data_IF_360423350419
#
_entry.id   IF_360423350419
#
_cell.length_a   1.000
_cell.length_b   1.000
_cell.length_c   1.000
_cell.angle_alpha   90.00
_cell.angle_beta   90.00
_cell.angle_gamma   90.00
#
_symmetry.space_group_name_H-M   'P 1'
#
loop_
_entity.id
_entity.type
_entity.pdbx_description
1 polymer ?
#
# COMPACT_ATOMS: atom_id res chain seq x y z
N UNK A 1 -22.28 -12.11 -7.61
CA UNK A 1 -21.45 -12.24 -6.31
C UNK A 1 -20.76 -13.77 -6.55
N UNK A 2 -19.50 -13.32 -6.50
CA UNK A 2 -18.48 -14.57 -6.50
C UNK A 2 -18.93 -15.21 -5.44
N UNK A 3 -18.82 -16.77 -5.23
CA UNK A 3 -19.31 -17.77 -4.56
C UNK A 3 -18.72 -18.22 -3.27
N UNK A 4 -17.72 -17.08 -3.07
CA UNK A 4 -16.72 -17.14 -1.99
C UNK A 4 -15.22 -17.97 -1.93
N UNK A 5 -15.39 -18.22 -3.83
CA UNK A 5 -14.06 -19.02 -4.12
C UNK A 5 -13.14 -18.21 -4.21
N UNK A 6 -12.08 -17.79 -4.20
CA UNK A 6 -11.13 -16.87 -4.42
C UNK A 6 -10.44 -17.07 -5.95
N UNK A 7 -10.55 -16.27 -6.53
CA UNK A 7 -10.03 -16.12 -7.76
C UNK A 7 -8.16 -15.31 -8.01
N UNK A 8 -7.89 -15.73 -8.99
CA UNK A 8 -6.33 -15.13 -9.55
C UNK A 8 -6.90 -13.39 -9.73
N UNK A 9 -6.59 -12.84 -9.13
CA UNK A 9 -6.52 -11.18 -9.30
C UNK A 9 -5.85 -10.77 -10.71
N UNK A 10 -4.94 -11.34 -11.12
CA UNK A 10 -4.48 -10.77 -12.73
C UNK A 10 -5.04 -11.66 -13.10
N UNK A 11 -5.23 -13.21 -13.77
CA UNK A 11 -5.71 -13.94 -14.70
C UNK A 11 -7.03 -14.13 -14.87
N UNK A 12 -7.90 -14.46 -13.63
CA UNK A 12 -8.69 -15.20 -13.12
C UNK A 12 -9.06 -16.55 -13.05
N UNK A 13 -7.39 -17.17 -12.99
CA UNK A 13 -7.53 -18.45 -12.51
C UNK A 13 -7.81 -19.00 -11.11
N UNK A 14 -8.45 -20.40 -10.89
CA UNK A 14 -9.58 -20.41 -9.75
C UNK A 14 -8.90 -21.50 -8.59
N UNK A 15 -7.88 -22.10 -9.12
CA UNK A 15 -7.24 -23.50 -8.23
C UNK A 15 -6.03 -22.49 -7.88
N UNK A 16 -5.80 -21.41 -6.54
CA UNK A 16 -4.63 -20.87 -5.92
C UNK A 16 -4.34 -22.04 -5.08
N UNK A 17 -2.81 -22.04 -4.98
CA UNK A 17 -2.06 -22.81 -4.04
C UNK A 17 -1.98 -22.14 -2.87
N UNK A 18 -2.52 -22.03 -1.60
CA UNK A 18 -1.91 -21.95 -0.41
C UNK A 18 -0.75 -21.94 0.02
N UNK A 19 0.46 -21.00 -0.16
CA UNK A 19 1.89 -21.21 0.14
C UNK A 19 2.69 -20.74 1.74
N UNK A 20 1.39 -19.60 2.39
CA UNK A 20 1.50 -19.21 3.77
C UNK A 20 0.11 -19.30 4.39
N UNK A 21 0.35 -19.65 5.66
CA UNK A 21 -0.97 -18.89 6.40
C UNK A 21 -0.42 -18.77 7.82
N UNK A 22 -0.50 -17.66 8.30
CA UNK A 22 -0.60 -16.76 9.21
C UNK A 22 -1.97 -16.54 10.55
N UNK A 23 -2.74 -16.84 10.00
CA UNK A 23 -3.95 -17.34 10.99
C UNK A 23 -4.54 -16.26 10.98
N UNK A 24 -5.35 -15.34 11.43
CA UNK A 24 -6.06 -14.50 11.82
C UNK A 24 -5.06 -13.42 12.83
N UNK A 25 -5.21 -12.11 11.78
CA UNK A 25 -5.17 -11.13 12.29
C UNK A 25 -5.44 -9.70 12.67
N UNK A 26 -4.87 -8.91 13.65
CA UNK A 26 -5.89 -7.69 13.56
C UNK A 26 -4.93 -6.64 12.41
N UNK A 27 -5.96 -6.09 12.29
CA UNK A 27 -5.63 -4.83 10.99
C UNK A 27 -4.58 -4.08 11.43
N UNK A 28 -3.32 -3.94 10.71
CA UNK A 28 -2.21 -3.24 10.71
C UNK A 28 -2.54 -1.74 10.79
N UNK A 29 -1.49 -1.22 11.80
CA UNK A 29 -1.80 0.55 11.95
C UNK A 29 -3.58 1.08 12.20
N UNK A 30 -3.99 0.23 12.96
CA UNK A 30 -5.43 0.44 13.29
C UNK A 30 -5.18 0.06 14.84
N UNK A 31 -4.76 1.87 15.09
CA UNK A 31 -4.73 2.41 16.65
C UNK A 31 -5.98 2.46 17.21
N UNK A 32 -5.98 1.81 18.50
CA UNK A 32 -6.93 2.10 19.45
C UNK A 32 -7.12 2.96 20.69
N UNK A 33 -8.39 3.98 20.38
CA UNK A 33 -7.90 4.71 22.23
C UNK A 33 -7.62 3.88 23.35
N UNK A 34 -6.76 4.44 24.07
CA UNK A 34 -6.80 3.77 25.66
C UNK A 34 -8.19 3.51 26.34
N UNK A 35 -9.25 3.64 26.18
CA UNK A 35 -10.28 3.80 26.63
C UNK A 35 -10.89 2.74 25.84
N UNK A 36 -11.05 2.43 24.65
CA UNK A 36 -11.27 1.16 24.36
C UNK A 36 -10.36 -0.15 24.07
N UNK A 37 -8.93 -0.44 24.70
CA UNK A 37 -7.97 -1.18 24.80
C UNK A 37 -8.38 -2.89 24.91
N UNK A 38 -9.57 -2.47 26.15
CA UNK A 38 -10.00 -4.28 26.16
C UNK A 38 -11.52 -4.52 25.77
N UNK A 39 -11.95 -3.53 24.77
CA UNK A 39 -12.45 -3.82 23.75
C UNK A 39 -12.66 -4.67 22.65
N UNK A 40 -13.71 -5.77 22.32
CA UNK A 40 -13.65 -6.51 21.05
C UNK A 40 -12.76 -5.80 20.12
N UNK A 41 -11.85 -6.59 19.38
CA UNK A 41 -11.06 -6.15 18.01
C UNK A 41 -11.60 -7.50 16.99
N UNK A 42 -11.65 -7.09 16.22
CA UNK A 42 -11.67 -7.78 14.61
C UNK A 42 -10.26 -8.34 14.37
N UNK A 43 -10.66 -9.55 14.16
CA UNK A 43 -9.38 -10.62 13.08
C UNK A 43 -9.55 -10.69 11.28
N UNK A 44 -8.62 -10.14 10.61
CA UNK A 44 -9.18 -10.84 9.97
C UNK A 44 -8.13 -11.89 9.31
N UNK A 45 -8.39 -13.25 8.41
CA UNK A 45 -7.29 -14.26 7.75
C UNK A 45 -6.47 -13.12 6.70
N UNK A 46 -4.95 -13.96 7.20
CA UNK A 46 -3.97 -13.50 6.44
C UNK A 46 -3.00 -14.57 6.24
N UNK A 47 -3.24 -15.26 4.82
CA UNK A 47 -2.98 -16.23 3.88
C UNK A 47 -2.14 -15.41 2.96
N UNK A 48 -1.25 -16.28 1.89
CA UNK A 48 -0.89 -15.90 0.85
C UNK A 48 -0.58 -16.88 0.00
N UNK A 49 -1.79 -17.03 -1.01
CA UNK A 49 -1.45 -17.79 -2.03
C UNK A 49 -0.65 -17.62 -3.32
N UNK A 50 -0.31 -18.71 -3.78
CA UNK A 50 0.02 -18.46 -5.23
C UNK A 50 -0.68 -18.68 -6.69
N UNK A 51 -0.57 -18.15 -7.71
CA UNK A 51 -1.34 -18.80 -8.95
C UNK A 51 -0.44 -19.23 -9.72
N UNK A 52 -0.34 -20.92 -9.87
CA UNK A 52 0.10 -21.36 -10.98
C UNK A 52 -0.16 -21.01 -12.66
N UNK A 53 -1.00 -21.07 -12.67
CA UNK A 53 -0.54 -19.90 -14.14
C UNK A 53 -0.66 -18.96 -14.49
N UNK A 54 -0.31 -18.00 -13.61
CA UNK A 54 0.22 -16.67 -14.01
C UNK A 54 1.62 -16.02 -13.02
N UNK A 55 2.04 -17.32 -11.87
CA UNK A 55 2.82 -16.97 -10.76
C UNK A 55 2.57 -15.49 -9.35
N UNK A 56 1.60 -15.05 -10.06
CA UNK A 56 1.04 -13.94 -9.07
C UNK A 56 0.90 -14.41 -7.43
N UNK A 57 1.56 -13.76 -6.51
CA UNK A 57 1.58 -14.07 -5.12
C UNK A 57 0.35 -13.36 -4.89
N UNK A 58 -0.86 -13.67 -3.77
CA UNK A 58 -1.72 -12.24 -3.63
C UNK A 58 -2.26 -12.85 -2.15
N UNK A 59 -2.83 -12.20 -1.41
CA UNK A 59 -3.69 -12.77 -0.40
C UNK A 59 -4.68 -13.55 -0.69
N UNK A 60 -5.16 -14.51 0.13
CA UNK A 60 -6.39 -15.28 0.14
C UNK A 60 -7.97 -14.38 0.70
N UNK A 61 -7.77 -13.08 1.39
CA UNK A 61 -8.81 -12.57 1.96
C UNK A 61 -7.82 -11.45 1.80
N UNK A 62 -9.21 -10.31 0.79
CA UNK A 62 -9.02 -8.93 0.56
C UNK A 62 -10.15 -7.72 1.80
N UNK A 63 -9.22 -7.23 2.61
CA UNK A 63 -9.71 -6.08 3.68
C UNK A 63 -10.41 -5.00 2.36
N UNK A 64 -11.98 -5.06 2.58
CA UNK A 64 -12.38 -3.56 2.17
C UNK A 64 -12.24 -2.50 2.18
N UNK A 65 -11.64 -1.85 1.29
CA UNK A 65 -10.56 -1.04 1.04
C UNK A 65 -10.97 0.54 1.92
N UNK A 66 -12.10 0.74 2.48
CA UNK A 66 -12.69 1.95 3.51
C UNK A 66 -12.55 1.07 4.63
N UNK A 67 -12.38 0.26 4.96
CA UNK A 67 -11.85 -0.47 6.37
C UNK A 67 -10.18 -0.55 6.57
N UNK A 68 -9.29 -0.58 5.20
CA UNK A 68 -8.02 -0.52 5.48
C UNK A 68 -7.33 0.55 5.30
N UNK A 69 -8.27 1.73 4.81
CA UNK A 69 -7.58 2.94 4.62
C UNK A 69 -8.72 4.02 4.40
N UNK A 70 -9.21 3.42 5.67
CA UNK A 70 -10.21 4.78 6.12
C UNK A 70 -9.34 5.80 7.08
N UNK A 71 -11.16 6.30 7.82
CA UNK A 71 -10.94 7.36 8.58
C UNK A 71 -9.28 7.28 9.88
N UNK A 72 -9.75 5.51 10.08
CA UNK A 72 -8.69 5.49 11.08
C UNK A 72 -7.09 5.13 11.02
N UNK A 73 -7.12 5.44 9.33
CA UNK A 73 -6.02 5.30 8.61
C UNK A 73 -4.58 6.21 8.97
N UNK A 74 -3.77 6.08 9.64
CA UNK A 74 -2.58 7.02 10.75
C UNK A 74 -1.15 6.80 9.99
N UNK A 75 -0.91 5.89 8.72
CA UNK A 75 0.04 5.75 8.69
C UNK A 75 0.94 6.34 7.97
N UNK A 76 1.92 7.23 7.85
CA UNK A 76 2.73 8.19 7.46
C UNK A 76 4.42 8.09 7.12
N UNK A 77 4.47 8.56 5.75
CA UNK A 77 5.44 7.59 5.37
C UNK A 77 6.79 8.83 5.54
N UNK A 78 6.64 9.94 5.70
CA UNK A 78 7.53 10.69 6.07
C UNK A 78 8.05 10.97 7.65
N UNK A 79 7.30 9.72 8.35
CA UNK A 79 7.35 9.36 9.55
C UNK A 79 8.83 8.89 10.00
N UNK A 80 9.14 8.02 9.09
CA UNK A 80 10.01 7.72 9.25
C UNK A 80 11.46 8.15 7.95
N UNK A 81 12.40 8.93 8.94
CA UNK A 81 13.51 9.22 8.51
C UNK A 81 14.29 8.53 7.25
N UNK A 82 14.51 7.05 7.85
CA UNK A 82 15.46 5.93 6.82
C UNK A 82 14.50 5.85 5.61
N UNK A 83 12.90 6.11 5.61
CA UNK A 83 12.34 6.04 4.57
C UNK A 83 12.53 7.29 3.52
N UNK A 84 12.52 8.45 4.27
CA UNK A 84 12.85 9.20 3.41
C UNK A 84 13.95 9.58 2.72
N UNK A 85 15.22 9.31 3.55
CA UNK A 85 16.73 8.98 2.62
C UNK A 85 16.71 7.96 1.91
N UNK A 86 15.91 6.86 1.92
CA UNK A 86 15.90 6.04 0.90
C UNK A 86 14.98 5.94 -0.60
N UNK A 87 14.07 7.12 -0.12
CA UNK A 87 13.23 7.67 -1.31
C UNK A 87 13.71 9.00 -2.05
N UNK A 88 14.58 9.68 -1.52
CA UNK A 88 15.23 10.59 -1.68
C UNK A 88 16.46 9.58 -2.72
N UNK A 89 17.13 8.94 -2.12
CA UNK A 89 18.17 8.07 -3.31
C UNK A 89 17.51 7.45 -4.13
N UNK A 90 16.42 6.28 -4.04
CA UNK A 90 15.55 6.07 -4.97
C UNK A 90 15.43 6.78 -6.29
N UNK A 91 15.03 8.13 -6.13
CA UNK A 91 14.61 9.34 -6.64
C UNK A 91 15.14 9.58 -7.99
N UNK A 92 16.65 9.58 -6.75
CA UNK A 92 17.59 10.04 -8.51
C UNK A 92 18.06 9.10 -9.39
N UNK A 93 18.20 7.39 -8.80
CA UNK A 93 18.37 6.73 -9.11
C UNK A 93 17.59 6.16 -9.99
N UNK A 94 15.82 6.51 -9.75
CA UNK A 94 14.85 6.96 -11.58
C UNK A 94 15.29 7.57 -12.12
N UNK A 95 15.75 8.96 -11.71
CA UNK A 95 15.70 10.19 -12.98
C UNK A 95 16.77 9.39 -13.76
N UNK A 96 17.82 9.03 -13.17
CA UNK A 96 19.39 8.55 -14.37
C UNK A 96 18.82 7.76 -14.94
N UNK A 97 18.15 6.60 -14.45
CA UNK A 97 18.02 5.35 -14.95
C UNK A 97 16.84 5.61 -16.13
N UNK A 98 16.25 6.39 -16.52
CA UNK A 98 14.62 6.54 -17.60
C UNK A 98 15.46 7.36 -17.95
N UNK A 99 16.25 8.59 -17.65
CA UNK A 99 17.00 10.03 -18.32
C UNK A 99 15.81 11.02 -18.60
N UNK A 100 14.84 11.15 -17.27
CA UNK A 100 14.19 12.02 -16.66
C UNK A 100 14.81 13.34 -16.75
N UNK A 101 13.83 14.71 -16.79
CA UNK A 101 14.41 16.03 -17.37
C UNK A 101 13.53 16.95 -16.50
N UNK A 102 14.28 18.14 -16.18
CA UNK A 102 13.03 18.94 -15.13
C UNK A 102 12.01 19.33 -15.96
N UNK A 103 11.23 18.97 -15.45
CA UNK A 103 9.70 19.47 -15.88
C UNK A 103 8.46 18.02 -16.90
N UNK A 104 9.59 17.24 -16.69
CA UNK A 104 8.84 15.89 -16.61
C UNK A 104 7.57 15.01 -15.76
N UNK A 105 6.57 14.96 -15.40
CA UNK A 105 5.57 14.57 -14.73
C UNK A 105 5.78 12.75 -14.35
N UNK A 106 5.67 12.86 -13.34
CA UNK A 106 6.19 11.59 -12.13
C UNK A 106 4.53 11.36 -11.57
N UNK A 107 3.79 10.34 -11.94
CA UNK A 107 2.50 9.81 -11.31
C UNK A 107 2.74 8.77 -9.97
N UNK A 108 2.01 8.93 -8.57
CA UNK A 108 2.64 8.17 -7.65
C UNK A 108 0.91 8.02 -7.12
N UNK A 109 1.02 6.32 -7.78
CA UNK A 109 -0.66 5.64 -7.19
C UNK A 109 -0.69 5.15 -5.83
N UNK A 110 -1.22 5.99 -4.78
CA UNK A 110 -0.98 5.28 -3.26
C UNK A 110 0.14 6.24 -2.73
N UNK A 111 0.37 7.84 -3.31
CA UNK A 111 1.12 8.35 -2.46
C UNK A 111 1.42 9.04 -1.17
N UNK A 112 0.39 8.71 -0.11
CA UNK A 112 0.47 8.21 1.09
C UNK A 112 0.85 10.07 1.16
N UNK A 113 1.54 10.98 2.18
CA UNK A 113 1.78 11.87 2.59
C UNK A 113 2.99 12.11 1.62
N UNK A 114 3.39 12.00 0.23
CA UNK A 114 4.27 12.87 -1.49
C UNK A 114 5.55 12.71 -0.57
N UNK A 115 5.97 12.13 0.52
CA UNK A 115 7.12 11.78 0.58
C UNK A 115 8.06 11.51 -0.44
N UNK A 116 7.81 10.74 -1.19
CA UNK A 116 8.36 9.87 -2.54
C UNK A 116 8.39 11.02 -3.33
N UNK A 117 7.24 11.79 -3.52
CA UNK A 117 7.11 12.63 -4.48
C UNK A 117 7.43 14.06 -4.56
N UNK A 118 8.56 14.47 -3.11
CA UNK A 118 8.49 15.01 -2.82
C UNK A 118 10.39 15.56 -3.57
N UNK A 119 10.35 14.21 -3.52
CA UNK A 119 12.05 13.94 -3.90
C UNK A 119 11.93 14.30 -5.13
N UNK A 120 10.87 13.70 -6.22
CA UNK A 120 11.27 13.81 -7.55
C UNK A 120 10.32 15.48 -7.75
N UNK A 121 10.04 16.16 -6.79
CA UNK A 121 9.92 17.56 -6.75
C UNK A 121 10.90 18.18 -6.72
N UNK A 122 12.06 17.97 -6.11
CA UNK A 122 12.82 18.33 -5.17
C UNK A 122 14.48 18.20 -6.58
N UNK A 123 14.20 17.43 -7.14
CA UNK A 123 15.09 17.24 -9.08
C UNK A 123 14.31 17.76 -9.89
N UNK A 124 13.30 18.55 -9.72
CA UNK A 124 13.10 19.23 -10.97
C UNK A 124 11.52 18.86 -11.87
N UNK A 125 11.11 17.97 -11.03
CA UNK A 125 9.78 16.97 -11.82
C UNK A 125 8.67 17.67 -11.39
N UNK A 126 7.59 17.38 -12.35
CA UNK A 126 6.16 18.16 -11.61
C UNK A 126 5.42 16.50 -11.34
N UNK A 127 5.30 16.84 -10.40
CA UNK A 127 4.72 15.39 -9.43
C UNK A 127 3.57 15.89 -9.59
N UNK A 128 2.16 14.43 -9.42
CA UNK A 128 0.96 14.12 -9.12
C UNK A 128 0.88 13.12 -7.95
N UNK A 129 0.04 12.87 -7.34
CA UNK A 129 -0.39 11.84 -6.36
C UNK A 129 -1.62 11.68 -6.64
N UNK A 130 -2.02 10.42 -6.00
CA UNK A 130 -3.46 9.88 -6.16
C UNK A 130 -3.25 8.71 -5.20
N UNK A 131 -4.02 9.64 -3.96
CA UNK A 131 -3.85 8.53 -2.77
C UNK A 131 -5.45 8.60 -2.15
N UNK A 132 -6.11 7.58 -1.08
CA UNK A 132 -7.17 7.19 -1.05
C UNK A 132 -7.70 6.94 0.54
N UNK A 133 -6.33 7.10 1.34
CA UNK A 133 -6.78 7.66 2.36
C UNK A 133 -6.52 9.07 3.08
N UNK A 134 -7.99 9.73 3.37
CA UNK A 134 -7.79 11.29 3.60
C UNK A 134 -6.76 11.67 4.56
N UNK A 135 -6.22 11.28 5.82
CA UNK A 135 -5.65 11.91 6.23
C UNK A 135 -3.62 12.11 5.80
N UNK A 136 -3.28 11.29 4.92
CA UNK A 136 -2.41 11.06 4.66
C UNK A 136 -2.19 11.99 2.98
N UNK A 137 -3.36 11.76 2.20
CA UNK A 137 -3.68 12.95 1.16
C UNK A 137 -3.80 14.26 1.57
N UNK A 138 -4.21 15.11 2.80
CA UNK A 138 -4.41 16.25 3.29
C UNK A 138 -2.70 16.53 3.88
N UNK A 139 -1.79 15.91 3.88
CA UNK A 139 -1.02 16.34 4.21
C UNK A 139 0.24 16.48 2.75
N UNK A 140 0.02 16.03 1.75
CA UNK A 140 0.77 15.61 0.92
C UNK A 140 0.45 16.88 0.04
#
# INVERSE_FOLDING_TARGET
MNDGQMVCQACGFQDLEKVLDLGFQPLCNEFRPATQASGPQIFYPLSLCHCPKCALVQLDYIIPTGIAFGEQYTYLTGTSRSLVEYFSKLAGELVDRFGLQPGDVVLEIGSNDGTFLAAFKSLGMVVLGVEGAEQPAAIA
#
